data_IF_666692717878
#
_entry.id   IF_666692717878
#
_cell.length_a   1.000
_cell.length_b   1.000
_cell.length_c   1.000
_cell.angle_alpha   90.00
_cell.angle_beta   90.00
_cell.angle_gamma   90.00
#
_symmetry.space_group_name_H-M   'P 1'
#
loop_
_entity.id
_entity.type
_entity.pdbx_description
1 polymer ?
#
# COMPACT_ATOMS: atom_id res chain seq x y z
N UNK A 1 -3.33 -14.77 9.91
CA UNK A 1 -3.33 -13.89 9.93
C UNK A 1 -4.40 -13.40 8.74
N UNK A 2 -5.68 -12.65 8.88
CA UNK A 2 -6.66 -12.02 8.05
C UNK A 2 -6.39 -11.03 7.03
N UNK A 3 -6.41 -11.31 5.66
CA UNK A 3 -6.18 -10.07 5.26
C UNK A 3 -8.14 -9.70 4.44
N UNK A 4 -7.91 -9.03 4.82
CA UNK A 4 -9.22 -7.98 4.33
C UNK A 4 -9.10 -6.82 3.20
N UNK A 5 -9.41 -7.07 2.50
CA UNK A 5 -10.01 -5.87 1.21
C UNK A 5 -10.96 -4.98 1.31
N UNK A 6 -10.80 -3.85 1.55
CA UNK A 6 -11.92 -2.47 1.41
C UNK A 6 -12.38 -2.13 0.01
N UNK A 7 -13.43 -2.27 0.06
CA UNK A 7 -14.57 -1.77 -1.54
C UNK A 7 -13.68 -0.91 -2.20
N UNK A 8 -13.06 0.13 -1.38
CA UNK A 8 -12.93 1.24 -2.00
C UNK A 8 -11.43 0.92 -2.93
N UNK A 9 -10.46 -0.12 -2.24
CA UNK A 9 -9.38 -0.68 -2.52
C UNK A 9 -9.43 -1.16 -4.00
N UNK A 10 -10.81 -2.09 -3.98
CA UNK A 10 -10.71 -3.19 -4.87
C UNK A 10 -10.94 -1.80 -6.11
N UNK A 11 -11.71 -0.64 -6.20
CA UNK A 11 -12.14 -0.19 -7.00
C UNK A 11 -10.76 0.63 -7.87
N UNK A 12 -10.21 1.36 -7.09
CA UNK A 12 -8.85 1.89 -7.06
C UNK A 12 -7.81 1.24 -8.12
N UNK A 13 -7.26 0.11 -7.40
CA UNK A 13 -6.88 -1.35 -7.82
C UNK A 13 -7.18 -1.54 -9.28
N UNK A 14 -8.55 -1.36 -10.06
CA UNK A 14 -8.95 -1.58 -11.18
C UNK A 14 -8.79 -0.96 -11.60
N UNK A 15 -8.82 0.53 -11.19
CA UNK A 15 -8.85 1.87 -12.34
C UNK A 15 -7.55 1.80 -12.71
N UNK A 16 -6.66 1.83 -11.66
CA UNK A 16 -5.13 1.87 -11.72
C UNK A 16 -5.19 1.09 -13.03
N UNK A 17 -5.01 -0.82 -12.85
CA UNK A 17 -4.86 -1.47 -13.68
C UNK A 17 -5.51 -1.09 -15.19
N UNK A 18 -6.85 -0.29 -15.10
CA UNK A 18 -7.28 0.17 -16.69
C UNK A 18 -6.23 1.38 -17.27
N UNK A 19 -5.87 2.05 -16.11
CA UNK A 19 -4.88 3.12 -17.02
C UNK A 19 -3.51 2.86 -17.17
N UNK A 20 -3.02 0.91 -17.43
CA UNK A 20 -2.35 0.68 -17.69
C UNK A 20 -0.53 1.22 -16.48
N UNK A 21 -0.56 1.55 -15.46
CA UNK A 21 0.13 1.28 -14.39
C UNK A 21 0.21 -0.01 -14.19
N UNK A 22 1.93 0.25 -13.77
CA UNK A 22 2.84 -1.25 -13.58
C UNK A 22 2.27 -1.40 -11.92
N UNK A 23 1.10 -2.68 -12.29
CA UNK A 23 1.07 -3.38 -11.15
C UNK A 23 1.86 -4.01 -10.15
N UNK A 24 2.77 -4.44 -10.99
CA UNK A 24 3.96 -4.90 -10.48
C UNK A 24 4.29 -4.34 -9.44
N UNK A 25 4.64 -3.22 -9.21
CA UNK A 25 5.09 -2.06 -8.00
C UNK A 25 3.94 -2.51 -7.15
N UNK A 26 2.62 -2.73 -7.11
CA UNK A 26 1.52 -2.52 -5.93
C UNK A 26 1.39 -4.13 -5.70
N UNK A 27 1.62 -5.10 -5.96
CA UNK A 27 2.33 -6.55 -5.47
C UNK A 27 3.48 -6.87 -4.73
N UNK A 28 4.28 -6.08 -5.31
CA UNK A 28 5.58 -5.74 -4.88
C UNK A 28 5.33 -5.44 -3.07
N UNK A 29 4.64 -4.11 -2.75
CA UNK A 29 4.31 -3.86 -1.76
C UNK A 29 3.63 -4.83 -0.65
N UNK A 30 2.36 -5.19 -1.42
CA UNK A 30 1.85 -6.57 -0.59
C UNK A 30 2.19 -7.70 0.25
N UNK A 31 3.26 -8.22 -1.09
CA UNK A 31 3.94 -8.92 -0.70
C UNK A 31 5.12 -8.57 0.65
N UNK A 32 5.63 -7.24 0.90
CA UNK A 32 5.99 -7.25 1.73
C UNK A 32 5.21 -7.11 2.88
N UNK A 33 4.15 -6.34 2.76
CA UNK A 33 3.39 -6.00 4.24
C UNK A 33 3.06 -7.52 4.38
N UNK A 34 2.71 -8.73 4.02
CA UNK A 34 2.09 -10.16 4.44
C UNK A 34 3.46 -10.66 5.07
N UNK A 35 4.45 -10.42 4.36
CA UNK A 35 6.05 -10.81 5.07
C UNK A 35 6.34 -10.04 6.09
N UNK A 36 5.39 -8.72 6.56
CA UNK A 36 6.14 -8.03 7.65
C UNK A 36 6.87 -7.45 7.50
N UNK A 37 7.97 -7.36 6.48
CA UNK A 37 8.87 -6.42 6.34
C UNK A 37 9.25 -4.93 6.42
N UNK A 38 8.51 -4.40 7.80
CA UNK A 38 8.64 -3.43 8.17
C UNK A 38 9.85 -2.13 7.51
N UNK A 39 10.95 -2.68 8.36
CA UNK A 39 11.76 -2.12 7.97
C UNK A 39 12.29 -1.59 6.53
N UNK A 40 12.19 -2.54 5.41
CA UNK A 40 11.57 -1.87 3.97
C UNK A 40 10.68 -1.47 3.66
N UNK A 41 9.85 -1.26 4.08
CA UNK A 41 8.63 -0.15 4.20
C UNK A 41 8.62 1.02 4.34
N UNK A 42 9.59 1.37 5.59
CA UNK A 42 9.78 2.21 5.95
C UNK A 42 10.53 3.27 5.50
N UNK A 43 11.76 2.54 5.05
CA UNK A 43 13.07 3.00 4.17
C UNK A 43 12.80 3.22 3.15
N UNK A 44 11.98 2.08 2.05
CA UNK A 44 11.82 2.40 0.32
C UNK A 44 10.53 3.29 0.27
N UNK A 45 9.47 3.06 1.16
CA UNK A 45 8.36 3.53 0.86
C UNK A 45 7.61 4.18 1.48
N UNK A 46 8.87 5.05 2.34
CA UNK A 46 8.25 5.82 3.10
C UNK A 46 7.02 5.87 4.44
N UNK A 47 6.63 4.28 4.52
CA UNK A 47 5.56 3.91 5.13
C UNK A 47 5.74 4.96 6.58
N UNK A 48 4.91 5.44 7.33
CA UNK A 48 4.59 6.06 8.26
C UNK A 48 2.75 6.05 9.01
N UNK A 49 2.93 6.17 10.34
CA UNK A 49 1.43 6.43 10.71
C UNK A 49 0.76 7.23 10.45
N UNK A 50 -0.25 7.60 10.21
CA UNK A 50 -1.18 8.68 9.92
C UNK A 50 -1.45 9.19 11.53
N UNK A 51 -1.41 10.34 10.99
CA UNK A 51 -1.84 11.33 12.48
C UNK A 51 -3.87 11.81 12.57
N UNK A 52 -4.00 12.63 13.82
CA UNK A 52 -5.64 13.03 13.46
C UNK A 52 -6.71 11.81 13.43
N UNK A 53 -7.65 12.45 12.75
CA UNK A 53 -8.70 11.79 12.33
C UNK A 53 -8.61 10.47 11.37
N UNK A 54 -6.93 10.17 10.81
CA UNK A 54 -6.52 8.78 10.55
C UNK A 54 -5.92 8.05 11.71
N UNK A 55 -6.01 8.30 12.72
CA UNK A 55 -4.88 8.05 13.98
C UNK A 55 -5.43 6.32 13.53
N UNK A 56 -4.26 5.33 13.51
CA UNK A 56 -4.43 3.54 13.36
C UNK A 56 -4.37 3.61 12.18
N UNK A 57 -4.11 4.50 11.19
CA UNK A 57 -4.14 3.79 9.51
C UNK A 57 -2.48 4.34 9.38
N UNK A 58 -1.98 3.65 8.50
CA UNK A 58 -0.47 3.63 7.72
C UNK A 58 -0.67 4.28 6.70
N UNK A 59 0.06 5.26 5.78
CA UNK A 59 0.23 5.40 4.63
C UNK A 59 1.93 5.11 4.07
N UNK A 60 1.59 4.43 3.01
CA UNK A 60 3.18 4.19 2.06
C UNK A 60 3.36 4.96 0.58
N UNK A 61 4.57 5.18 0.29
CA UNK A 61 4.19 5.97 -1.00
C UNK A 61 4.84 5.04 -2.03
N UNK A 62 4.31 4.38 -3.30
CA UNK A 62 5.00 3.40 -3.93
C UNK A 62 5.52 4.13 -5.37
N UNK A 63 5.00 5.23 -5.45
CA UNK A 63 5.80 5.83 -6.71
C UNK A 63 6.80 7.10 -5.94
N UNK A 64 7.82 7.74 -6.62
CA UNK A 64 8.35 8.77 -5.48
C UNK A 64 7.61 9.70 -6.11
N UNK A 65 7.10 10.65 -4.74
CA UNK A 65 6.55 12.11 -4.70
C UNK A 65 8.23 12.75 -4.98
#
# INVERSE_FOLDING_TARGET
MEIRVAPPFERNYKALKKKHYDMSKIDEVLGLLIDRKTSILRQKYKDHALKGNKQGLRELHIEND
#
